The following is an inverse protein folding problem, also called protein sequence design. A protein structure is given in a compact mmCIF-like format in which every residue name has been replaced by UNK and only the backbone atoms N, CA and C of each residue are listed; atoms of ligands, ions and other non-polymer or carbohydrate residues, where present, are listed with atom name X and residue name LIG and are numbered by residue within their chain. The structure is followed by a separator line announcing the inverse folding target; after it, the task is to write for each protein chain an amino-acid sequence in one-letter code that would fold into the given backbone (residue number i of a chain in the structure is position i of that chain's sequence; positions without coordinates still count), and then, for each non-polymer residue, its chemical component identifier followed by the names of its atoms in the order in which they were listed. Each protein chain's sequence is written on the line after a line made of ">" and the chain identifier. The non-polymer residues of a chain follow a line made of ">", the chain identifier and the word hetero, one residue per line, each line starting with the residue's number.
data_IF_619151265126
#
_entry.id   IF_619151265126
#
_cell.length_a   1.000
_cell.length_b   1.000
_cell.length_c   1.000
_cell.angle_alpha   90.00
_cell.angle_beta   90.00
_cell.angle_gamma   90.00
#
_symmetry.space_group_name_H-M   'P 1'
#
loop_
_entity.id
_entity.type
_entity.pdbx_description
1 polymer ?
#
# COMPACT_ATOMS: atom_id res chain seq x y z
N UNK A 1 -3.57 7.16 4.38
CA UNK A 1 -4.48 5.40 4.52
C UNK A 1 -4.90 5.27 2.69
N UNK A 2 -3.86 4.61 2.59
CA UNK A 2 -3.55 4.16 1.36
C UNK A 2 -4.84 3.67 0.54
N UNK A 3 -5.75 2.86 1.82
CA UNK A 3 -6.76 1.77 1.04
C UNK A 3 -8.08 3.21 0.73
N UNK A 4 -8.02 3.98 1.18
CA UNK A 4 -9.57 5.19 0.71
C UNK A 4 -9.44 5.36 -0.63
N UNK A 5 -8.00 5.93 -1.03
CA UNK A 5 -7.50 6.76 -2.67
C UNK A 5 -7.49 5.56 -3.53
N UNK A 6 -6.92 4.17 -3.41
CA UNK A 6 -6.99 3.23 -4.22
C UNK A 6 -7.54 2.94 -5.13
N UNK A 7 -8.81 2.65 -4.82
CA UNK A 7 -10.66 2.38 -4.93
C UNK A 7 -11.37 3.17 -5.77
N UNK A 8 -10.99 4.04 -6.65
CA UNK A 8 -11.79 5.09 -7.34
C UNK A 8 -12.98 4.22 -8.11
N UNK A 9 -13.85 5.21 -8.66
CA UNK A 9 -15.23 4.62 -9.25
C UNK A 9 -14.81 3.70 -10.94
N UNK A 10 -13.38 4.33 -11.50
CA UNK A 10 -13.30 3.70 -12.82
C UNK A 10 -12.40 2.55 -12.12
N UNK A 11 -11.75 2.43 -11.23
CA UNK A 11 -10.73 1.51 -10.78
C UNK A 11 -11.70 -0.12 -10.33
N UNK A 12 -12.67 0.49 -9.68
CA UNK A 12 -13.99 -0.94 -9.03
C UNK A 12 -14.74 -1.11 -10.17
N UNK A 13 -15.05 0.02 -11.55
CA UNK A 13 -15.87 -1.00 -12.52
C UNK A 13 -14.77 -1.71 -13.72
N UNK A 14 -13.46 -1.55 -13.86
CA UNK A 14 -12.90 -2.59 -14.18
C UNK A 14 -12.53 -3.42 -14.01
N UNK A 15 -11.89 -3.93 -11.95
CA UNK A 15 -12.37 -5.32 -11.24
C UNK A 15 -13.49 -5.82 -11.43
N UNK A 16 -14.92 -5.36 -11.40
CA UNK A 16 -16.53 -5.76 -11.66
C UNK A 16 -16.38 -6.37 -13.19
N UNK A 17 -15.97 -5.82 -14.54
CA UNK A 17 -15.58 -6.50 -15.94
C UNK A 17 -14.73 -7.22 -15.83
N UNK A 18 -13.34 -7.43 -14.94
CA UNK A 18 -12.81 -8.33 -15.05
C UNK A 18 -13.20 -9.65 -14.47
N UNK A 19 -14.00 -9.54 -12.73
CA UNK A 19 -14.69 -10.39 -12.69
C UNK A 19 -15.66 -11.17 -13.83
N UNK A 20 -16.14 -10.53 -14.04
CA UNK A 20 -17.56 -10.74 -15.39
C UNK A 20 -16.98 -11.52 -16.46
N UNK A 21 -15.43 -11.12 -16.72
CA UNK A 21 -14.71 -12.16 -18.08
C UNK A 21 -14.37 -13.42 -17.23
N UNK A 22 -13.98 -13.07 -16.23
CA UNK A 22 -13.37 -14.50 -15.24
C UNK A 22 -14.46 -15.85 -15.62
N UNK A 23 -16.04 -14.99 -15.07
CA UNK A 23 -16.90 -15.88 -15.18
C UNK A 23 -17.10 -16.64 -15.93
N UNK A 24 -17.43 -15.53 -17.32
CA UNK A 24 -17.43 -16.07 -18.38
C UNK A 24 -15.99 -16.96 -19.45
N UNK A 25 -14.70 -16.81 -19.09
CA UNK A 25 -13.66 -17.64 -19.43
C UNK A 25 -13.67 -19.06 -18.67
N UNK A 26 -14.25 -19.04 -16.95
CA UNK A 26 -14.33 -20.21 -16.77
C UNK A 26 -15.47 -21.46 -17.39
N UNK A 27 -15.95 -20.60 -18.54
CA UNK A 27 -16.94 -21.71 -18.94
C UNK A 27 -16.56 -22.33 -20.81
N UNK A 28 -14.96 -22.08 -20.88
CA UNK A 28 -14.59 -22.26 -21.97
C UNK A 28 -12.86 -22.48 -21.88
N UNK A 29 -11.96 -22.62 -23.39
CA UNK A 29 -10.72 -22.68 -23.43
C UNK A 29 -10.45 -21.72 -23.57
N UNK A 30 -9.33 -20.98 -22.56
CA UNK A 30 -8.91 -19.87 -22.35
C UNK A 30 -7.26 -19.80 -21.70
N UNK A 31 -6.83 -19.06 -22.82
CA UNK A 31 -5.31 -18.83 -22.65
C UNK A 31 -5.26 -18.03 -21.07
N UNK A 32 -4.27 -18.25 -20.03
CA UNK A 32 -4.39 -17.43 -19.08
C UNK A 32 -3.25 -16.31 -19.27
N UNK A 33 -3.74 -15.25 -19.02
CA UNK A 33 -2.97 -14.13 -18.83
C UNK A 33 -1.53 -14.67 -18.09
N UNK A 34 -0.44 -14.10 -18.41
CA UNK A 34 1.13 -14.09 -17.99
C UNK A 34 0.98 -13.88 -16.00
N UNK A 35 0.41 -13.74 -15.45
CA UNK A 35 -0.07 -13.55 -14.05
C UNK A 35 -1.16 -14.22 -13.68
N UNK A 36 -2.20 -14.78 -14.46
CA UNK A 36 -3.28 -15.03 -13.81
C UNK A 36 -2.92 -17.06 -13.29
N UNK A 37 -3.32 -16.33 -11.85
CA UNK A 37 -2.90 -17.76 -11.15
C UNK A 37 -1.77 -17.78 -9.98
N UNK A 38 -1.03 -17.27 -10.03
CA UNK A 38 -0.16 -16.30 -9.35
C UNK A 38 -1.18 -15.69 -8.03
N UNK A 39 -0.71 -16.65 -7.08
CA UNK A 39 -0.77 -16.06 -5.65
C UNK A 39 -0.05 -15.12 -5.35
N UNK A 40 -0.43 -13.58 -4.93
CA UNK A 40 0.17 -12.44 -4.40
C UNK A 40 0.17 -12.68 -2.51
N UNK A 41 -0.86 -14.19 -2.40
CA UNK A 41 -1.37 -13.67 -0.74
C UNK A 41 -1.54 -12.38 -0.23
N UNK A 42 -1.44 -10.99 -0.88
CA UNK A 42 -2.68 -10.02 -0.51
C UNK A 42 -3.84 -10.06 -0.46
N UNK A 43 -4.62 -10.23 0.59
CA UNK A 43 -6.22 -10.28 0.53
C UNK A 43 -6.95 -9.07 1.37
N UNK A 44 -7.99 -8.53 1.29
CA UNK A 44 -8.38 -7.85 1.51
C UNK A 44 -10.17 -8.25 1.47
N UNK A 45 -10.70 -8.38 2.13
CA UNK A 45 -12.28 -8.84 1.71
C UNK A 45 -13.06 -8.61 3.31
N UNK A 46 -14.30 -8.87 3.23
CA UNK A 46 -15.70 -8.87 4.52
C UNK A 46 -14.60 -9.84 5.44
N UNK A 47 -13.93 -10.84 4.91
CA UNK A 47 -13.77 -11.56 6.33
C UNK A 47 -11.75 -12.00 6.51
N UNK A 48 -11.17 -11.55 5.71
CA UNK A 48 -9.34 -11.79 5.79
C UNK A 48 -9.05 -10.86 5.39
N UNK A 49 -7.95 -10.29 6.11
CA UNK A 49 -7.07 -8.74 5.72
C UNK A 49 -5.90 -9.26 6.23
N UNK A 50 -5.06 -9.88 4.93
CA UNK A 50 -4.12 -10.40 4.74
C UNK A 50 -3.01 -9.44 4.16
N UNK A 51 -1.59 -9.26 4.34
CA UNK A 51 -0.89 -8.29 4.06
C UNK A 51 0.60 -9.01 3.52
N UNK A 52 1.20 -8.91 2.13
CA UNK A 52 2.52 -9.77 1.76
C UNK A 52 3.03 -8.92 1.22
N UNK A 53 4.15 -8.54 1.21
CA UNK A 53 5.23 -7.34 0.51
C UNK A 53 5.77 -7.99 -0.39
N UNK A 54 5.88 -7.61 -1.40
CA UNK A 54 6.79 -8.40 -2.83
C UNK A 54 8.31 -8.34 -2.10
N UNK A 55 9.38 -9.19 -2.22
CA UNK A 55 10.15 -9.76 -2.52
C UNK A 55 11.24 -8.86 -2.65
N UNK A 56 12.26 -8.39 -2.39
CA UNK A 56 13.05 -7.54 -2.54
C UNK A 56 13.25 -7.76 -3.94
N UNK A 57 13.66 -8.81 -4.71
CA UNK A 57 13.84 -9.03 -6.17
C UNK A 57 13.42 -8.19 -6.90
N UNK A 58 11.82 -8.84 -6.77
CA UNK A 58 10.89 -7.29 -7.45
C UNK A 58 10.78 -6.18 -7.49
N UNK A 59 10.80 -5.68 -5.88
CA UNK A 59 10.82 -4.05 -5.45
C UNK A 59 12.05 -3.39 -6.21
N UNK A 60 13.01 -4.33 -6.17
CA UNK A 60 14.50 -3.62 -6.43
C UNK A 60 14.19 -3.19 -8.16
N UNK A 61 13.54 -3.89 -9.06
CA UNK A 61 13.38 -3.31 -10.29
C UNK A 61 12.26 -2.28 -10.04
N UNK A 62 10.97 -2.51 -9.60
CA UNK A 62 10.41 -0.93 -9.33
C UNK A 62 10.86 0.40 -8.85
N UNK A 63 11.51 0.46 -8.26
CA UNK A 63 12.57 1.31 -7.36
C UNK A 63 13.56 2.21 -8.15
N UNK A 64 14.49 0.58 -9.46
CA UNK A 64 15.19 1.07 -10.15
C UNK A 64 14.37 1.98 -11.03
N UNK A 65 13.63 1.93 -11.34
CA UNK A 65 12.70 2.39 -12.36
C UNK A 65 12.19 3.83 -12.04
N UNK A 66 11.52 3.81 -10.58
CA UNK A 66 11.08 4.73 -10.47
C UNK A 66 12.35 6.09 -9.94
N UNK A 67 13.53 5.89 -9.37
CA UNK A 67 14.71 6.42 -9.30
C UNK A 67 15.13 7.04 -10.99
N UNK A 68 15.38 6.06 -11.49
CA UNK A 68 15.79 6.46 -12.93
C UNK A 68 15.01 7.31 -13.46
N UNK A 69 13.93 7.42 -13.75
CA UNK A 69 12.83 8.29 -14.37
C UNK A 69 12.58 9.65 -13.53
N UNK A 70 12.51 9.64 -12.32
CA UNK A 70 13.25 10.80 -11.75
C UNK A 70 14.16 11.33 -11.68
N UNK A 71 15.68 11.04 -11.84
CA UNK A 71 16.60 11.65 -11.80
C UNK A 71 16.58 12.05 -13.42
N UNK A 72 16.07 11.13 -14.32
CA UNK A 72 16.05 12.03 -16.29
C UNK A 72 15.24 13.35 -15.82
N UNK A 73 13.99 13.10 -15.51
CA UNK A 73 13.34 14.39 -15.49
C UNK A 73 14.00 15.62 -14.33
N UNK A 74 14.68 15.34 -13.12
CA UNK A 74 15.80 16.50 -12.42
C UNK A 74 16.99 17.19 -13.39
N UNK A 75 17.50 15.90 -13.72
CA UNK A 75 18.95 16.29 -14.51
C UNK A 75 18.76 17.08 -15.91
N UNK A 76 17.86 16.61 -16.18
CA UNK A 76 17.35 17.23 -17.45
C UNK A 76 17.32 18.76 -17.79
N UNK A 77 16.60 19.68 -16.69
CA UNK A 77 16.78 20.92 -16.41
C UNK A 77 18.14 21.41 -16.26
N UNK A 78 18.34 20.81 -14.93
CA UNK A 78 19.67 20.94 -14.75
C UNK A 78 20.92 21.03 -15.79
N UNK A 79 21.27 19.92 -15.93
CA UNK A 79 21.96 20.26 -17.65
C UNK A 79 21.85 20.89 -18.45
N UNK A 80 20.84 22.07 -19.19
CA UNK A 80 20.59 22.38 -20.01
C UNK A 80 20.92 24.04 -19.24
N UNK A 81 20.60 24.70 -17.77
CA UNK A 81 21.42 25.36 -16.85
C UNK A 81 22.82 25.49 -16.63
N UNK A 82 23.36 24.26 -16.47
CA UNK A 82 24.69 23.74 -16.57
C UNK A 82 25.30 24.42 -17.59
N UNK A 83 25.06 24.34 -18.66
CA UNK A 83 25.40 24.14 -20.03
C UNK A 83 25.43 25.72 -20.36
N UNK A 84 24.31 26.38 -20.46
CA UNK A 84 24.65 27.61 -20.27
C UNK A 84 25.28 28.72 -19.59
N UNK A 85 25.87 27.96 -18.32
CA UNK A 85 26.87 28.63 -17.12
C UNK A 85 27.82 28.29 -17.86
N UNK A 86 28.52 27.13 -18.64
CA UNK A 86 29.02 26.67 -18.60
C UNK A 86 29.80 27.34 -20.12
N UNK A 87 29.21 28.00 -21.09
CA UNK A 87 28.96 28.57 -22.43
C UNK A 87 29.47 29.94 -21.75
N UNK A 88 28.98 30.79 -21.10
CA UNK A 88 28.90 31.88 -20.82
C UNK A 88 30.33 31.98 -19.40
N UNK A 89 30.70 31.12 -18.54
CA UNK A 89 31.91 31.61 -17.99
C UNK A 89 33.56 31.00 -18.36
N UNK A 90 33.21 30.15 -19.90
CA UNK A 90 34.42 29.81 -20.39
C UNK A 90 35.22 30.82 -21.09
N UNK A 91 35.66 30.87 -21.02
CA UNK A 91 37.12 31.49 -22.55
C UNK A 91 37.05 30.90 -23.34
N UNK A 92 36.19 29.84 -23.97
CA UNK A 92 36.82 29.00 -24.81
C UNK A 92 35.59 28.85 -25.90
N UNK A 93 35.59 28.46 -27.11
CA UNK A 93 34.19 28.56 -28.13
C UNK A 93 33.16 27.93 -27.54
N UNK A 94 31.82 28.28 -27.82
CA UNK A 94 30.83 27.53 -26.95
C UNK A 94 30.83 26.17 -27.83
N UNK A 95 32.08 25.74 -28.94
CA UNK A 95 31.62 24.76 -29.86
C UNK A 95 32.00 23.94 -28.43
N UNK A 96 33.60 24.20 -28.59
CA UNK A 96 34.65 23.20 -27.62
C UNK A 96 34.09 22.74 -26.32
N UNK A 97 33.64 23.89 -25.69
CA UNK A 97 32.71 23.10 -24.26
C UNK A 97 31.44 22.39 -24.47
N UNK A 98 30.88 22.61 -25.65
CA UNK A 98 29.78 21.30 -25.67
C UNK A 98 30.52 20.16 -25.81
N UNK A 99 31.35 20.35 -26.85
CA UNK A 99 31.72 18.90 -27.06
C UNK A 99 32.40 18.18 -25.74
N UNK A 100 32.96 19.08 -25.00
CA UNK A 100 34.18 18.46 -23.35
C UNK A 100 32.74 18.10 -22.46
N UNK A 101 31.57 18.73 -22.42
CA UNK A 101 30.34 18.73 -22.04
C UNK A 101 29.58 17.23 -22.38
N UNK A 102 29.87 17.04 -23.70
CA UNK A 102 29.03 16.13 -24.44
C UNK A 102 29.78 14.40 -24.52
N UNK A 103 31.07 14.84 -23.64
CA UNK A 103 32.15 14.15 -23.70
C UNK A 103 32.30 13.34 -22.25
N UNK A 104 31.91 14.51 -21.20
CA UNK A 104 31.86 14.39 -19.54
C UNK A 104 30.87 14.59 -18.81
N UNK A 105 30.22 15.60 -18.82
CA UNK A 105 28.92 15.78 -18.40
C UNK A 105 27.62 15.00 -18.22
N UNK A 106 27.53 14.98 -20.04
CA UNK A 106 26.31 14.15 -20.29
C UNK A 106 25.99 13.02 -20.20
N UNK A 107 27.06 12.20 -20.65
CA UNK A 107 27.00 10.56 -20.31
C UNK A 107 26.65 10.19 -18.86
N UNK A 108 27.50 10.99 -17.57
CA UNK A 108 27.27 10.68 -16.35
C UNK A 108 25.68 10.60 -16.14
N UNK A 109 25.49 12.28 -16.15
CA UNK A 109 24.31 12.94 -15.54
C UNK A 109 22.90 12.82 -16.26
N UNK A 110 23.22 12.15 -17.63
CA UNK A 110 21.67 12.23 -18.44
C UNK A 110 21.79 10.88 -19.31
N UNK A 111 23.01 10.68 -19.96
CA UNK A 111 23.08 9.22 -20.06
C UNK A 111 23.01 8.06 -19.82
N UNK A 112 23.41 8.10 -18.55
CA UNK A 112 23.43 6.86 -17.05
C UNK A 112 21.60 6.44 -16.99
N UNK A 113 21.26 7.75 -16.22
CA UNK A 113 19.46 7.60 -15.48
C UNK A 113 18.49 7.31 -16.98
N UNK A 114 19.07 7.90 -17.73
CA UNK A 114 17.94 7.59 -19.18
C UNK A 114 18.60 6.05 -19.46
N UNK A 115 19.26 5.53 -19.72
CA UNK A 115 19.66 3.90 -20.11
C UNK A 115 19.10 3.18 -18.84
N UNK A 116 19.39 3.46 -17.73
CA UNK A 116 18.74 2.56 -16.66
C UNK A 116 17.41 2.95 -16.69
N UNK A 117 16.28 4.14 -17.19
CA UNK A 117 15.04 4.18 -17.04
C UNK A 117 14.70 3.01 -18.25
N UNK A 118 15.27 3.44 -19.53
CA UNK A 118 14.90 2.81 -20.42
C UNK A 118 14.77 1.00 -20.15
N UNK A 119 16.07 0.36 -19.57
CA UNK A 119 16.72 -1.04 -19.51
C UNK A 119 15.72 -1.87 -18.60
N UNK A 120 14.82 -0.82 -17.48
CA UNK A 120 14.17 -0.83 -16.37
C UNK A 120 12.68 -1.30 -17.23
N UNK A 121 12.50 -0.25 -17.72
CA UNK A 121 11.06 0.33 -18.90
C UNK A 121 11.08 -1.26 -19.81
N UNK A 122 12.06 -1.53 -20.34
CA UNK A 122 11.64 -2.46 -21.44
C UNK A 122 11.58 -3.75 -20.23
N UNK A 123 12.65 -4.27 -18.88
CA UNK A 123 12.65 -5.36 -18.75
C UNK A 123 10.78 -5.93 -17.52
N UNK A 124 10.42 -4.37 -16.89
CA UNK A 124 8.99 -4.32 -16.31
C UNK A 124 7.88 -4.93 -17.68
N UNK A 125 7.66 -4.10 -19.11
CA UNK A 125 6.81 -4.28 -19.34
C UNK A 125 6.99 -6.03 -20.43
N UNK A 126 7.80 -5.77 -20.68
CA UNK A 126 8.24 -6.70 -21.91
C UNK A 126 9.00 -8.17 -21.36
N UNK A 127 9.55 -7.90 -20.11
CA UNK A 127 10.16 -9.61 -19.73
C UNK A 127 9.68 -9.57 -18.17
N UNK A 128 8.63 -9.77 -17.96
CA UNK A 128 7.51 -10.18 -16.65
C UNK A 128 8.00 -10.97 -15.82
N UNK A 129 8.63 -12.62 -16.40
CA UNK A 129 9.24 -13.16 -15.52
C UNK A 129 10.75 -12.73 -15.05
N UNK A 130 11.31 -11.67 -15.30
CA UNK A 130 13.06 -11.41 -15.25
C UNK A 130 12.73 -11.09 -13.87
N UNK A 131 11.61 -10.01 -13.79
CA UNK A 131 11.83 -8.44 -12.39
C UNK A 131 10.43 -9.48 -11.24
N UNK A 132 9.40 -10.03 -12.11
CA UNK A 132 8.61 -9.95 -11.24
C UNK A 132 8.44 -11.36 -10.34
N UNK A 133 8.28 -11.80 -9.61
CA UNK A 133 8.55 -12.85 -8.18
C UNK A 133 7.40 -12.87 -7.29
N UNK A 134 6.69 -13.71 -7.19
CA UNK A 134 5.52 -13.73 -6.32
C UNK A 134 5.82 -13.53 -4.76
N UNK A 135 5.40 -13.11 -3.65
CA UNK A 135 5.87 -13.14 -2.58
C UNK A 135 5.72 -14.57 -1.91
N UNK A 136 6.37 -14.82 -0.47
CA UNK A 136 6.58 -16.38 -0.11
C UNK A 136 5.37 -16.84 0.21
N UNK A 137 4.36 -15.85 0.62
CA UNK A 137 3.59 -15.67 1.93
C UNK A 137 2.98 -14.29 2.47
N UNK A 138 2.08 -14.31 3.23
CA UNK A 138 1.52 -13.29 3.95
C UNK A 138 2.38 -13.58 4.78
N UNK A 139 2.67 -11.46 5.23
CA UNK A 139 3.28 -11.72 7.09
C UNK A 139 2.81 -11.52 7.82
N UNK A 140 1.47 -10.91 7.88
CA UNK A 140 0.24 -11.25 8.61
C UNK A 140 -1.39 -11.41 8.35
N UNK A 141 -2.48 -11.96 8.87
CA UNK A 141 -3.48 -11.89 8.36
C UNK A 141 -4.54 -11.82 9.61
N UNK A 142 -5.42 -10.99 9.44
CA UNK A 142 -6.08 -10.51 10.32
C UNK A 142 -7.41 -11.53 9.68
N UNK A 143 -7.63 -12.31 10.94
CA UNK A 143 -9.65 -12.89 10.45
C UNK A 143 -10.45 -12.36 11.18
N UNK A 144 -11.35 -11.30 11.05
CA UNK A 144 -12.93 -11.10 11.39
C UNK A 144 -13.69 -11.79 11.90
N UNK A 145 -14.02 -13.18 10.99
CA UNK A 145 -15.03 -14.26 11.73
C UNK A 145 -14.16 -15.13 12.76
N UNK A 146 -12.93 -15.01 12.95
CA UNK A 146 -12.51 -15.94 13.83
C UNK A 146 -12.16 -15.10 15.35
N UNK A 147 -11.72 -13.66 14.65
CA UNK A 147 -11.37 -12.87 15.80
C UNK A 147 -9.58 -12.65 15.75
N UNK A 148 -8.74 -13.83 15.12
CA UNK A 148 -7.55 -14.42 15.38
C UNK A 148 -6.75 -13.58 14.24
N UNK A 149 -5.57 -13.14 15.07
CA UNK A 149 -4.51 -12.71 13.86
C UNK A 149 -3.54 -13.64 13.82
N UNK A 150 -2.52 -13.94 12.65
CA UNK A 150 -1.79 -14.58 12.36
C UNK A 150 -0.48 -13.68 11.90
N UNK A 151 0.33 -14.31 12.32
CA UNK A 151 1.93 -13.84 11.77
C UNK A 151 2.73 -14.63 11.25
N UNK A 152 3.36 -14.75 10.28
CA UNK A 152 4.06 -15.61 9.61
C UNK A 152 5.65 -15.35 10.05
N UNK A 153 6.09 -16.30 10.69
CA UNK A 153 7.88 -16.22 10.35
C UNK A 153 8.72 -17.77 9.20
N UNK A 154 9.00 -16.78 8.22
CA UNK A 154 9.70 -17.23 7.36
C UNK A 154 10.96 -17.95 7.30
N UNK A 155 12.02 -17.38 8.37
CA UNK A 155 12.83 -17.71 8.96
C UNK A 155 14.14 -19.43 8.60
N UNK A 156 13.17 -20.37 8.97
CA UNK A 156 13.17 -21.96 9.07
C UNK A 156 12.77 -22.31 7.54
N UNK A 157 12.49 -21.67 6.75
CA UNK A 157 11.39 -21.82 5.76
C UNK A 157 12.77 -22.14 4.40
N UNK A 158 13.78 -21.15 4.35
CA UNK A 158 14.71 -22.18 3.16
C UNK A 158 15.36 -22.76 3.76
N UNK A 159 15.76 -23.06 5.48
CA UNK A 159 16.69 -24.46 5.57
C UNK A 159 15.66 -25.89 5.54
N UNK A 160 14.29 -26.15 6.11
CA UNK A 160 13.61 -26.69 6.40
C UNK A 160 12.38 -26.68 5.92
N UNK A 161 12.17 -26.09 5.30
CA UNK A 161 10.90 -25.84 4.28
C UNK A 161 9.58 -25.44 5.44
N UNK A 162 9.81 -25.39 7.22
CA UNK A 162 8.79 -24.91 7.88
C UNK A 162 8.48 -23.52 7.84
N UNK A 163 7.29 -23.39 7.78
CA UNK A 163 6.84 -21.31 7.97
C UNK A 163 6.21 -21.61 9.42
N UNK A 164 6.73 -21.01 10.57
CA UNK A 164 5.88 -20.89 11.69
C UNK A 164 4.98 -19.63 11.65
N UNK A 165 3.83 -19.96 12.53
CA UNK A 165 2.83 -19.36 12.52
C UNK A 165 2.67 -18.85 14.32
N UNK A 166 2.87 -17.71 14.25
CA UNK A 166 1.95 -17.52 15.44
C UNK A 166 0.70 -16.87 15.41
N UNK A 167 -0.55 -17.84 15.88
CA UNK A 167 -1.87 -17.38 16.68
C UNK A 167 -2.13 -16.90 17.33
N UNK A 168 -3.02 -15.64 17.53
CA UNK A 168 -3.91 -15.19 19.05
C UNK A 168 -4.65 -14.32 18.52
N UNK A 169 -5.29 -14.00 19.46
CA UNK A 169 -6.54 -13.40 19.34
C UNK A 169 -6.19 -11.47 19.49
N UNK A 170 -6.82 -10.98 18.27
CA UNK A 170 -7.27 -9.68 18.58
C UNK A 170 -6.92 -8.99 19.77
N UNK A 171 -7.66 -9.18 20.49
CA UNK A 171 -7.81 -8.28 21.69
C UNK A 171 -6.26 -8.57 22.92
N UNK A 172 -5.36 -9.24 22.50
CA UNK A 172 -4.38 -9.58 23.00
C UNK A 172 -3.13 -8.46 22.53
N UNK A 173 -3.54 -8.01 21.36
CA UNK A 173 -2.97 -7.60 20.66
C UNK A 173 -3.13 -5.83 21.29
N UNK A 174 -2.00 -5.15 21.77
CA UNK A 174 -1.82 -3.44 21.98
C UNK A 174 -1.43 -3.10 20.72
N UNK A 175 -2.17 -1.67 20.84
CA UNK A 175 -1.43 -0.68 20.22
C UNK A 175 -0.77 0.10 20.58
N UNK A 176 0.32 0.29 19.67
CA UNK A 176 1.60 1.21 19.89
C UNK A 176 1.52 2.61 18.85
N UNK A 177 1.59 3.54 18.87
CA UNK A 177 2.27 4.80 18.01
C UNK A 177 3.49 4.55 17.95
N UNK A 178 4.75 4.85 17.08
CA UNK A 178 5.38 4.55 16.50
C UNK A 178 6.05 5.84 16.20
N UNK A 179 7.11 6.79 16.62
CA UNK A 179 7.73 7.61 16.29
C UNK A 179 9.09 7.54 15.41
N UNK A 180 8.92 7.56 13.63
CA UNK A 180 10.44 7.71 13.28
C UNK A 180 10.61 9.32 13.08
N UNK A 181 11.87 9.45 13.38
CA UNK A 181 12.35 10.95 13.16
C UNK A 181 12.92 10.59 11.99
N UNK A 182 12.62 11.93 10.77
CA UNK A 182 13.57 11.77 9.39
C UNK A 182 13.81 13.15 9.47
N UNK A 183 14.64 13.45 8.16
CA UNK A 183 14.94 14.84 8.18
C UNK A 183 14.15 15.41 8.08
N UNK A 184 13.13 15.33 7.19
CA UNK A 184 11.46 16.44 7.06
C UNK A 184 10.73 16.18 8.21
N UNK A 185 10.68 15.96 9.08
CA UNK A 185 10.22 15.64 10.36
C UNK A 185 9.71 14.19 11.16
N UNK A 186 9.39 14.27 11.82
CA UNK A 186 8.49 13.16 12.76
C UNK A 186 7.72 12.58 11.85
N UNK A 187 7.69 10.83 11.62
CA UNK A 187 6.29 10.47 10.80
C UNK A 187 6.00 9.18 12.07
N UNK A 188 4.68 9.23 11.99
CA UNK A 188 3.68 8.40 12.50
C UNK A 188 3.13 7.00 12.18
N UNK A 189 3.65 6.04 13.10
CA UNK A 189 3.25 4.62 12.31
C UNK A 189 1.98 3.80 13.44
N UNK A 190 1.59 2.79 12.98
CA UNK A 190 0.81 2.07 13.95
C UNK A 190 1.50 0.82 13.84
N UNK A 191 1.59 0.40 15.53
CA UNK A 191 2.57 -1.31 15.63
C UNK A 191 1.45 -1.78 16.44
N UNK A 192 1.06 -3.00 16.09
CA UNK A 192 0.20 -4.21 17.27
C UNK A 192 1.69 -5.13 18.13
N UNK A 193 1.41 -4.35 18.71
CA UNK A 193 2.25 -5.98 19.78
C UNK A 193 1.96 -6.54 20.52
N UNK A 194 1.84 -7.98 20.30
CA UNK A 194 1.17 -9.29 21.62
C UNK A 194 1.92 -8.73 22.98
N UNK A 195 0.33 -8.72 23.69
CA UNK A 195 0.97 -8.87 25.64
C UNK A 195 2.11 -9.68 26.39
N UNK A 196 1.73 -11.14 25.99
CA UNK A 196 2.23 -11.90 26.36
C UNK A 196 3.60 -12.46 25.77
N UNK A 197 3.73 -12.15 24.69
CA UNK A 197 4.94 -12.42 23.88
C UNK A 197 5.53 -11.69 22.81
N UNK A 198 7.15 -11.41 22.64
CA UNK A 198 7.52 -10.63 21.75
C UNK A 198 7.26 -10.91 20.33
N UNK A 199 6.01 -10.63 19.81
CA UNK A 199 5.65 -10.63 18.65
C UNK A 199 4.53 -9.40 18.23
N UNK A 200 4.96 -8.62 16.97
CA UNK A 200 4.95 -7.21 16.73
C UNK A 200 4.56 -7.53 14.90
N UNK A 201 3.32 -6.23 14.29
CA UNK A 201 3.00 -6.20 13.46
C UNK A 201 3.04 -4.27 12.98
N UNK A 202 4.02 -4.16 12.20
CA UNK A 202 4.14 -2.94 11.96
C UNK A 202 3.22 -2.97 10.65
N UNK A 203 2.51 -1.93 10.69
CA UNK A 203 1.27 -1.49 9.32
C UNK A 203 2.04 0.15 8.94
N UNK A 204 3.15 0.53 9.06
CA UNK A 204 3.66 1.34 8.32
C UNK A 204 3.24 1.44 6.48
N UNK A 205 3.62 -0.05 6.06
CA UNK A 205 3.47 -0.26 5.14
C UNK A 205 1.74 -0.18 4.37
N UNK A 206 1.02 0.13 5.47
CA UNK A 206 -0.58 0.39 5.10
C UNK A 206 -0.55 2.10 4.74
N UNK A 207 0.36 2.86 5.13
CA UNK A 207 0.47 4.12 5.57
C UNK A 207 1.22 5.01 4.40
N UNK A 208 0.76 6.26 4.26
CA UNK A 208 2.27 7.09 3.57
C UNK A 208 2.77 7.80 4.72
N UNK A 209 4.04 8.19 4.88
CA UNK A 209 4.50 8.81 5.60
C UNK A 209 4.35 10.22 5.73
N UNK A 210 4.20 10.33 7.09
CA UNK A 210 3.15 11.72 7.69
C UNK A 210 3.47 11.87 8.91
N UNK A 211 3.20 13.50 9.23
CA UNK A 211 3.55 13.96 10.29
C UNK A 211 2.26 13.65 11.10
N UNK A 212 0.94 13.47 10.65
CA UNK A 212 0.09 13.87 11.40
C UNK A 212 -0.74 12.29 12.47
N UNK A 213 -0.58 12.35 13.87
CA UNK A 213 -0.91 11.72 14.64
C UNK A 213 -2.08 11.06 14.34
N UNK A 214 -3.23 11.85 13.67
CA UNK A 214 -4.81 11.34 13.38
C UNK A 214 -4.19 9.84 12.52
N UNK A 215 -3.39 9.74 11.68
CA UNK A 215 -3.86 8.50 10.67
C UNK A 215 -3.00 7.13 11.38
N UNK A 216 -2.38 6.83 11.79
CA UNK A 216 -2.44 5.51 12.72
C UNK A 216 -3.24 5.43 13.91
N UNK A 217 -3.95 6.39 14.74
CA UNK A 217 -5.34 6.51 15.15
C UNK A 217 -6.68 6.16 14.55
N UNK A 218 -6.74 6.42 13.33
CA UNK A 218 -8.05 6.10 12.17
C UNK A 218 -7.74 4.82 11.61
N UNK A 219 -6.09 4.09 11.48
CA UNK A 219 -6.00 2.89 10.80
C UNK A 219 -6.20 1.71 12.66
N UNK A 220 -5.72 2.51 13.43
CA UNK A 220 -6.26 1.51 14.62
C UNK A 220 -8.38 1.26 15.08
N UNK A 221 -8.83 2.81 14.45
CA UNK A 221 -10.31 2.88 14.66
C UNK A 221 -10.72 1.73 13.51
N UNK A 222 -9.88 2.00 12.08
CA UNK A 222 -10.52 0.93 11.27
C UNK A 222 -10.53 -0.56 11.57
N UNK A 223 -8.64 -0.66 11.83
CA UNK A 223 -9.07 -2.32 12.54
C UNK A 223 -9.79 -2.65 13.54
N UNK A 224 -9.98 -2.26 14.84
CA UNK A 224 -10.95 -3.10 15.15
C UNK A 224 -12.21 -3.10 14.67
N UNK A 225 -12.91 -1.65 13.86
CA UNK A 225 -14.51 -1.49 13.66
C UNK A 225 -14.28 -3.11 12.43
N UNK A 226 -13.07 -3.31 11.74
CA UNK A 226 -12.92 -4.41 10.93
C UNK A 226 -12.86 -5.44 11.44
N UNK A 227 -12.32 -5.81 12.77
CA UNK A 227 -12.41 -6.88 13.54
C UNK A 227 -13.49 -7.38 14.07
N UNK A 228 -14.60 -6.04 14.64
CA UNK A 228 -15.32 -6.42 15.27
C UNK A 228 -16.99 -7.16 14.23
N UNK A 229 -17.82 -8.09 14.56
CA UNK A 229 -18.56 -8.54 14.04
C UNK A 229 -19.54 -8.58 14.31
N UNK A 230 -20.00 -7.49 15.24
CA UNK A 230 -21.37 -7.38 15.73
C UNK A 230 -21.79 -5.69 14.95
N UNK A 231 -20.77 -5.15 14.74
CA UNK A 231 -21.33 -4.01 13.76
C UNK A 231 -20.71 -4.21 12.38
N UNK A 232 -21.44 -3.36 11.14
CA UNK A 232 -21.52 -3.73 9.70
C UNK A 232 -19.70 -3.07 9.50
N UNK A 233 -19.09 -4.23 8.60
CA UNK A 233 -17.47 -3.23 7.83
C UNK A 233 -17.43 -1.92 7.46
N UNK A 234 -16.36 -1.65 7.66
CA UNK A 234 -16.02 -0.19 7.24
C UNK A 234 -16.75 0.36 6.39
N UNK A 235 -17.63 1.67 6.22
CA UNK A 235 -18.21 1.92 4.99
C UNK A 235 -17.09 2.53 3.98
N UNK A 236 -15.71 1.66 3.28
CA UNK A 236 -15.19 2.36 2.01
C UNK A 236 -14.73 1.68 0.91
N UNK A 237 -14.60 2.88 -0.34
CA UNK A 237 -14.99 2.47 -1.61
C UNK A 237 -14.21 0.43 -1.80
N UNK A 238 -13.27 0.18 -0.85
CA UNK A 238 -12.22 -1.08 -0.80
C UNK A 238 -13.04 -2.26 -0.47
N UNK A 239 -14.44 -2.08 0.21
CA UNK A 239 -15.24 -2.52 0.43
C UNK A 239 -16.58 -2.88 -0.16
N UNK A 240 -16.93 -2.26 -1.05
CA UNK A 240 -18.18 -2.35 -1.91
C UNK A 240 -18.31 -3.51 -2.55
N UNK A 241 -17.37 -4.25 -3.02
CA UNK A 241 -17.67 -5.43 -3.64
C UNK A 241 -17.70 -6.42 -3.03
N UNK A 242 -17.85 -6.27 -1.42
CA UNK A 242 -17.81 -7.30 -0.27
C UNK A 242 -19.00 -7.02 1.02
N UNK A 243 -19.81 -5.77 0.98
CA UNK A 243 -20.04 -6.05 1.29
C UNK A 243 -21.75 -6.39 1.62
N UNK A 244 -22.30 -6.86 0.72
CA UNK A 244 -23.63 -8.06 0.13
C UNK A 244 -23.05 -9.40 0.91
N UNK A 245 -21.85 -9.64 1.20
CA UNK A 245 -21.14 -11.12 1.67
C UNK A 245 -21.27 -10.84 2.93
N UNK A 246 -20.98 -9.92 3.87
CA UNK A 246 -21.10 -10.01 5.14
C UNK A 246 -22.74 -9.70 5.77
N UNK A 247 -22.72 -10.82 6.31
CA UNK A 247 -24.56 -10.96 6.69
C UNK A 247 -25.12 -9.57 8.11
N UNK A 248 -24.41 -8.99 8.69
CA UNK A 248 -24.50 -7.93 9.60
C UNK A 248 -24.49 -7.01 8.73
N UNK A 249 -23.38 -6.92 8.02
CA UNK A 249 -23.37 -5.38 6.98
C UNK A 249 -24.69 -5.89 6.03
N UNK A 250 -24.97 -6.30 5.00
CA UNK A 250 -25.92 -6.68 4.75
C UNK A 250 -27.27 -6.29 5.06
N UNK A 251 -27.98 -6.73 6.38
CA UNK A 251 -29.04 -6.34 7.52
C UNK A 251 -29.23 -4.66 7.48
N UNK A 252 -27.62 -4.65 7.90
CA UNK A 252 -27.81 -3.32 8.27
C UNK A 252 -28.08 -1.79 6.97
N UNK A 253 -27.10 -2.73 5.82
CA UNK A 253 -27.68 -1.66 4.49
C UNK A 253 -29.08 -1.73 4.35
N UNK A 254 -29.73 -2.83 4.20
CA UNK A 254 -31.28 -2.69 3.97
C UNK A 254 -32.15 -2.13 4.83
N UNK A 255 -31.81 -2.10 6.03
CA UNK A 255 -32.51 -1.37 7.17
C UNK A 255 -32.63 0.14 6.73
N UNK A 256 -30.97 1.11 6.07
CA UNK A 256 -31.04 1.87 5.87
C UNK A 256 -31.03 2.51 4.18
N UNK A 257 -31.76 1.48 3.79
CA UNK A 257 -31.65 1.53 2.21
C UNK A 257 -30.68 1.82 1.07
N UNK A 258 -29.46 1.44 1.64
CA UNK A 258 -28.40 2.36 1.24
C UNK A 258 -28.10 1.42 -0.06
N UNK A 259 -27.85 2.54 -1.38
CA UNK A 259 -27.58 1.50 -2.74
C UNK A 259 -26.32 0.67 -2.37
N UNK A 260 -26.04 -0.48 -3.30
CA UNK A 260 -25.54 -1.21 -3.02
C UNK A 260 -24.08 -1.31 -4.19
N UNK A 261 -24.43 0.12 -5.15
CA UNK A 261 -23.45 0.54 -5.72
C UNK A 261 -22.83 1.83 -5.43
N UNK A 262 -23.31 2.33 -4.23
CA UNK A 262 -22.92 3.71 -3.71
C UNK A 262 -21.82 4.16 -4.03
N UNK A 263 -20.67 3.50 -4.53
CA UNK A 263 -19.16 3.95 -4.31
C UNK A 263 -18.71 3.60 -5.52
N UNK A 264 -19.54 2.73 -6.25
CA UNK A 264 -19.37 2.39 -7.78
C UNK A 264 -19.86 3.42 -8.55
N UNK A 265 -21.09 3.57 -8.97
CA UNK A 265 -21.83 4.06 -9.65
C UNK A 265 -21.42 6.27 -9.36
N UNK A 266 -21.05 6.20 -8.53
CA UNK A 266 -20.78 8.25 -8.26
C UNK A 266 -19.47 8.42 -9.26
N UNK A 267 -20.03 9.83 -9.54
CA UNK A 267 -18.86 10.44 -9.99
C UNK A 267 -17.57 10.66 -9.30
N UNK A 268 -16.46 10.95 -10.07
CA UNK A 268 -15.10 11.48 -9.88
C UNK A 268 -14.66 12.57 -9.13
N UNK A 269 -15.87 13.63 -9.36
CA UNK A 269 -15.89 14.81 -8.37
C UNK A 269 -16.56 14.42 -7.42
N UNK A 270 -17.67 13.69 -7.39
CA UNK A 270 -18.66 13.76 -5.94
C UNK A 270 -17.50 12.79 -4.95
N UNK A 271 -16.68 10.99 -5.78
CA UNK A 271 -16.05 10.36 -5.11
C UNK A 271 -14.64 11.09 -4.39
N UNK A 272 -13.91 12.34 -4.82
CA UNK A 272 -13.30 13.22 -4.45
C UNK A 272 -13.67 13.84 -2.92
N UNK A 273 -15.18 14.33 -2.90
CA UNK A 273 -15.53 15.47 -2.34
C UNK A 273 -15.70 14.14 -1.13
N UNK A 274 -16.09 13.01 -1.04
CA UNK A 274 -16.61 12.11 0.05
C UNK A 274 -15.06 11.80 0.50
N UNK A 275 -14.08 11.15 -0.17
CA UNK A 275 -12.92 11.08 0.59
C UNK A 275 -12.40 12.19 1.43
N UNK A 276 -12.26 13.31 0.82
CA UNK A 276 -11.69 14.61 1.66
C UNK A 276 -12.39 14.72 2.49
N UNK A 277 -14.14 14.59 2.99
CA UNK A 277 -15.06 14.83 3.65
C UNK A 277 -14.50 13.52 5.22
N UNK A 278 -13.74 12.22 4.30
CA UNK A 278 -13.55 11.26 4.96
C UNK A 278 -12.24 11.33 5.89
N UNK A 279 -11.53 12.05 4.92
CA UNK A 279 -9.97 12.93 5.72
C UNK A 279 -10.38 13.87 6.61
N UNK A 280 -11.33 15.10 6.63
CA UNK A 280 -11.21 15.84 6.94
C UNK A 280 -11.97 15.07 8.82
N UNK A 281 -12.83 13.77 8.62
CA UNK A 281 -13.81 13.40 9.72
C UNK A 281 -12.27 12.82 10.82
N UNK A 282 -10.88 12.16 9.84
CA UNK A 282 -9.88 11.33 10.34
C UNK A 282 -9.21 12.87 10.99
N UNK A 283 -8.87 14.05 10.45
CA UNK A 283 -8.14 15.08 11.48
C UNK A 283 -9.08 14.88 12.59
N UNK A 284 -10.06 15.31 12.69
CA UNK A 284 -11.31 15.58 13.79
C UNK A 284 -11.23 14.30 14.96
N UNK A 285 -10.11 13.02 14.91
CA UNK A 285 -10.11 11.77 15.35
C UNK A 285 -9.42 12.43 16.65
N UNK A 286 -10.57 12.74 18.13
CA UNK A 286 -10.05 12.64 19.30
C UNK A 286 -9.79 11.64 20.30
N UNK A 287 -8.65 10.45 19.51
CA UNK A 287 -8.47 9.20 20.26
C UNK A 287 -7.38 9.59 21.20
N UNK A 288 -7.04 10.69 21.25
CA UNK A 288 -6.26 10.57 22.38
C UNK A 288 -7.04 11.23 24.20
N UNK A 289 -7.94 11.53 23.27
CA UNK A 289 -8.79 12.12 24.89
C UNK A 289 -10.00 11.38 24.75
N UNK A 290 -10.38 10.10 24.35
CA UNK A 290 -11.21 8.81 24.58
C UNK A 290 -10.78 8.09 26.23
N UNK A 291 -11.64 8.17 26.75
CA UNK A 291 -11.37 7.26 27.91
C UNK A 291 -10.73 5.95 27.61
N UNK A 292 -9.42 5.22 28.10
CA UNK A 292 -9.37 4.01 27.85
C UNK A 292 -10.28 3.09 28.62
N UNK A 293 -10.91 2.71 28.12
CA UNK A 293 -11.49 1.51 28.92
C UNK A 293 -11.28 0.21 29.64
N UNK A 294 -9.50 -0.44 28.93
CA UNK A 294 -8.61 -1.07 29.47
C UNK A 294 -7.98 -0.73 30.54
N UNK A 295 -8.22 0.32 30.63
CA UNK A 295 -7.39 1.25 31.99
C UNK A 295 -8.19 0.33 33.03
N UNK A 296 -9.28 0.32 33.31
CA UNK A 296 -9.97 -0.06 34.86
C UNK A 296 -9.49 -2.05 34.75
N UNK A 297 -8.70 -2.75 33.58
CA UNK A 297 -8.66 -3.82 33.19
C UNK A 297 -7.15 -4.57 33.21
N UNK A 298 -6.45 -3.50 33.37
CA UNK A 298 -4.92 -3.85 32.75
C UNK A 298 -4.21 -2.80 33.50
N UNK A 299 -2.96 -2.99 34.67
CA UNK A 299 -1.81 -2.52 35.36
C UNK A 299 -0.60 -2.08 33.97
N UNK A 300 -0.77 -1.15 33.82
CA UNK A 300 0.57 -0.49 32.56
C UNK A 300 1.60 0.00 33.72
N UNK A 301 1.92 -0.29 34.93
CA UNK A 301 2.98 -0.18 35.69
C UNK A 301 3.78 -1.23 35.90
N UNK A 302 4.75 -1.82 34.66
CA UNK A 302 5.78 -2.88 34.64
C UNK A 302 6.54 -1.80 33.96
#
# INVERSE_FOLDING_TARGET
>A
MKLFEESTPESMKLWEEVAKEKKKKANGTHVPAIFEGVNLHNKCDHERFKFAPLPFTSQFWLIVLQFSKGSSIIFFPLSFITHLIAIQASHLSWQKVTIELLLGFYPIFLGIPLLLWLVSHIIINHFPRIWFRPPKGPEWELNRRTGLVTIFDYKRHRKEGVIDKFIAPFYEFDAYMITTSNRHGPTYGLLLQHRYEDHKINFHMLMNADDFQQRPCALWDFLQNYMDISGPIPDIPLFEPYRHLDPVTADYDQQRGRNPRYWIDMDDDTFKTEVDAMWQRVYAIDTFSRPNLMARYVDYSS
#
